data_IF_410358532224
#
_entry.id   IF_410358532224
#
_cell.length_a   1.000
_cell.length_b   1.000
_cell.length_c   1.000
_cell.angle_alpha   90.00
_cell.angle_beta   90.00
_cell.angle_gamma   90.00
#
_symmetry.space_group_name_H-M   'P 1'
#
loop_
_entity.id
_entity.type
_entity.pdbx_description
1 polymer ?
#
# COMPACT_ATOMS: atom_id res chain seq x y z
N UNK A 1 1.54 6.79 -33.75
CA UNK A 1 0.88 5.78 -33.04
C UNK A 1 -0.87 5.49 -33.57
N UNK A 2 -1.38 6.34 -34.30
CA UNK A 2 -3.21 6.30 -34.58
C UNK A 2 -2.85 5.77 -36.17
N UNK A 3 -2.02 5.46 -36.93
CA UNK A 3 -1.90 4.54 -38.42
C UNK A 3 -1.46 2.75 -38.39
N UNK A 4 -1.55 2.38 -37.23
CA UNK A 4 -1.28 1.33 -37.21
C UNK A 4 -2.39 -0.12 -36.65
N UNK A 5 -3.29 0.74 -35.72
CA UNK A 5 -4.11 -0.02 -35.31
C UNK A 5 -5.71 -0.21 -36.80
N UNK A 6 -6.22 -1.02 -36.75
CA UNK A 6 -7.57 -1.60 -37.79
C UNK A 6 -8.57 -0.50 -36.82
N UNK A 7 -9.24 -0.55 -37.59
CA UNK A 7 -11.11 0.25 -37.64
C UNK A 7 -11.22 -0.15 -35.59
N UNK A 8 -11.61 0.66 -34.77
CA UNK A 8 -11.49 0.34 -33.33
C UNK A 8 -12.84 0.21 -33.48
N UNK A 9 -13.46 -0.51 -33.24
CA UNK A 9 -15.21 -1.56 -33.08
C UNK A 9 -15.60 -1.35 -31.43
N UNK A 10 -14.82 -1.75 -30.82
CA UNK A 10 -15.12 -1.27 -29.18
C UNK A 10 -14.11 -0.51 -28.08
N UNK A 11 -15.05 0.25 -27.04
CA UNK A 11 -14.03 0.70 -26.63
C UNK A 11 -14.54 0.82 -25.04
N UNK A 12 -13.92 -0.33 -24.36
CA UNK A 12 -14.49 0.05 -22.93
C UNK A 12 -13.44 0.49 -21.92
N UNK A 13 -14.01 1.52 -20.99
CA UNK A 13 -12.92 1.49 -19.73
C UNK A 13 -12.72 1.11 -18.54
N UNK A 14 -11.74 0.81 -18.02
CA UNK A 14 -11.60 0.03 -16.74
C UNK A 14 -12.03 0.69 -15.65
N UNK A 15 -12.79 0.61 -14.58
CA UNK A 15 -12.70 1.89 -13.39
C UNK A 15 -12.54 0.86 -12.24
N UNK A 16 -11.79 1.37 -11.27
CA UNK A 16 -11.89 0.78 -10.01
C UNK A 16 -13.20 1.57 -9.10
N UNK A 17 -14.76 1.35 -9.35
CA UNK A 17 -15.85 1.97 -9.04
C UNK A 17 -15.67 1.43 -7.26
N UNK A 18 -14.72 0.56 -7.20
CA UNK A 18 -14.87 0.14 -5.55
C UNK A 18 -16.32 -0.30 -5.28
N UNK A 19 -17.03 -0.75 -5.87
CA UNK A 19 -18.39 -1.59 -6.06
C UNK A 19 -19.57 -0.43 -5.39
N UNK A 20 -19.18 0.75 -6.19
CA UNK A 20 -20.17 1.84 -5.70
C UNK A 20 -20.98 2.50 -7.28
N UNK A 21 -20.33 1.86 -8.17
CA UNK A 21 -20.90 2.03 -9.29
C UNK A 21 -19.98 3.10 -10.48
N UNK A 22 -21.24 3.82 -11.57
CA UNK A 22 -19.97 4.61 -11.97
C UNK A 22 -21.21 5.87 -12.06
N UNK A 23 -20.19 6.94 -12.22
CA UNK A 23 -21.37 8.44 -12.30
C UNK A 23 -22.17 8.68 -13.71
N UNK A 24 -23.06 8.83 -13.81
CA UNK A 24 -24.04 8.61 -15.09
C UNK A 24 -23.61 9.96 -16.28
N UNK A 25 -22.73 10.74 -15.77
CA UNK A 25 -22.13 11.77 -16.76
C UNK A 25 -21.26 11.31 -17.20
N UNK A 26 -20.33 10.06 -16.92
CA UNK A 26 -19.52 9.53 -17.56
C UNK A 26 -19.90 8.52 -18.24
N UNK A 27 -20.96 7.80 -18.62
CA UNK A 27 -21.95 7.02 -18.91
C UNK A 27 -22.54 7.44 -20.53
N UNK A 28 -23.00 8.43 -19.98
CA UNK A 28 -23.28 9.56 -21.26
C UNK A 28 -22.05 10.03 -21.91
N UNK A 29 -20.76 10.13 -21.66
CA UNK A 29 -19.95 10.33 -22.03
C UNK A 29 -19.58 9.31 -23.20
N UNK A 30 -19.09 8.20 -22.71
CA UNK A 30 -19.09 7.42 -23.62
C UNK A 30 -19.94 6.89 -24.72
N UNK A 31 -21.53 6.98 -24.04
CA UNK A 31 -22.11 6.88 -25.62
C UNK A 31 -21.96 8.28 -26.29
N UNK A 32 -22.00 9.39 -25.93
CA UNK A 32 -21.41 10.16 -27.23
C UNK A 32 -19.90 9.54 -27.92
N UNK A 33 -19.29 9.02 -27.43
CA UNK A 33 -18.28 8.40 -27.82
C UNK A 33 -18.20 7.20 -29.01
N UNK A 34 -19.17 6.63 -28.50
CA UNK A 34 -20.18 5.25 -29.14
C UNK A 34 -20.10 5.95 -30.38
N UNK A 35 -21.41 6.85 -30.65
CA UNK A 35 -21.89 7.36 -31.44
C UNK A 35 -21.65 8.22 -32.36
N UNK A 36 -20.23 8.91 -32.18
CA UNK A 36 -19.62 9.49 -32.85
C UNK A 36 -18.65 9.09 -33.55
N UNK A 37 -17.84 8.24 -33.22
CA UNK A 37 -17.06 7.04 -33.40
C UNK A 37 -17.65 5.78 -34.16
N UNK A 38 -19.25 6.01 -34.61
CA UNK A 38 -20.18 4.41 -34.85
C UNK A 38 -19.36 3.33 -34.22
N UNK A 39 -18.81 2.64 -33.11
CA UNK A 39 -18.84 1.89 -32.39
C UNK A 39 -19.69 1.13 -32.27
N UNK A 40 -19.07 -0.52 -32.26
CA UNK A 40 -20.06 -1.52 -31.90
C UNK A 40 -20.57 -1.38 -30.73
N UNK A 41 -19.81 -1.17 -29.88
CA UNK A 41 -20.32 -1.34 -28.16
C UNK A 41 -19.38 -0.43 -27.66
N UNK A 42 -19.78 0.33 -26.35
CA UNK A 42 -18.99 1.19 -25.52
C UNK A 42 -18.92 0.93 -24.55
N UNK A 43 -18.81 0.94 -22.65
CA UNK A 43 -18.73 1.25 -21.44
C UNK A 43 -18.11 0.81 -20.61
N UNK A 44 -18.13 0.56 -19.54
CA UNK A 44 -17.13 0.55 -18.30
C UNK A 44 -16.91 -1.23 -17.91
N UNK A 45 -16.04 -1.50 -17.47
CA UNK A 45 -15.83 -2.71 -16.69
C UNK A 45 -15.04 -1.97 -15.29
N UNK A 46 -16.70 -2.57 -14.68
CA UNK A 46 -16.69 -1.95 -12.86
C UNK A 46 -15.53 -3.26 -12.15
N UNK A 47 -15.71 -3.22 -11.17
CA UNK A 47 -14.80 -3.79 -10.29
C UNK A 47 -15.93 -5.33 -10.34
N UNK A 48 -16.91 -4.77 -10.00
CA UNK A 48 -18.51 -6.45 -10.45
C UNK A 48 -18.15 -7.25 -11.56
N UNK A 49 -17.92 -6.12 -13.02
CA UNK A 49 -17.87 -7.00 -14.07
C UNK A 49 -16.59 -7.55 -14.09
N UNK A 50 -15.53 -7.25 -13.67
CA UNK A 50 -14.03 -8.03 -13.36
C UNK A 50 -14.56 -9.20 -12.63
N UNK A 51 -14.75 -9.27 -11.56
CA UNK A 51 -15.10 -9.94 -10.48
C UNK A 51 -15.78 -11.38 -11.60
N UNK A 52 -17.13 -10.97 -12.14
CA UNK A 52 -18.19 -11.93 -12.71
C UNK A 52 -17.36 -12.11 -13.61
N UNK A 53 -16.51 -11.69 -15.02
CA UNK A 53 -15.61 -12.23 -15.40
C UNK A 53 -14.94 -13.14 -15.70
N UNK A 54 -13.98 -13.12 -14.46
CA UNK A 54 -13.12 -13.68 -13.98
C UNK A 54 -13.51 -15.28 -13.07
N UNK A 55 -14.82 -15.05 -12.66
CA UNK A 55 -14.84 -16.59 -12.74
C UNK A 55 -16.17 -17.24 -13.56
N UNK A 56 -15.99 -16.43 -14.68
CA UNK A 56 -16.83 -17.18 -15.67
C UNK A 56 -15.77 -18.05 -16.63
N UNK A 57 -14.66 -17.21 -16.39
CA UNK A 57 -13.18 -18.25 -16.97
C UNK A 57 -13.01 -20.05 -16.54
N UNK A 58 -11.96 -20.76 -16.57
CA UNK A 58 -11.73 -21.77 -16.04
C UNK A 58 -10.36 -21.57 -14.98
N UNK A 59 -10.50 -22.95 -14.49
CA UNK A 59 -9.82 -22.45 -13.45
C UNK A 59 -8.10 -22.56 -13.81
N UNK A 60 -7.90 -22.86 -15.13
CA UNK A 60 -6.61 -22.62 -15.28
C UNK A 60 -6.32 -21.36 -16.29
N UNK A 61 -7.48 -21.16 -16.43
CA UNK A 61 -7.53 -19.50 -17.16
C UNK A 61 -7.27 -18.80 -16.33
N UNK A 62 -8.13 -18.80 -15.26
CA UNK A 62 -8.17 -17.63 -13.67
C UNK A 62 -6.97 -17.64 -13.27
N UNK A 63 -5.68 -19.05 -12.98
CA UNK A 63 -4.66 -19.48 -12.48
C UNK A 63 -3.28 -18.34 -13.70
N UNK A 64 -4.04 -18.41 -14.75
CA UNK A 64 -3.07 -18.21 -15.42
C UNK A 64 -3.64 -16.05 -15.62
N UNK A 65 -4.36 -15.50 -14.97
CA UNK A 65 -4.84 -14.38 -14.89
C UNK A 65 -4.12 -13.87 -13.05
N UNK A 66 -4.90 -14.31 -12.80
CA UNK A 66 -4.46 -14.02 -11.65
C UNK A 66 -3.10 -14.72 -10.92
N UNK A 67 -1.77 -15.05 -11.61
CA UNK A 67 -0.83 -16.05 -10.56
C UNK A 67 -1.25 -16.95 -10.10
N UNK A 68 0.08 -17.05 -9.15
CA UNK A 68 -0.02 -17.94 -8.39
C UNK A 68 -1.09 -17.83 -7.16
N UNK A 69 -2.26 -18.39 -6.70
CA UNK A 69 -2.62 -18.11 -5.28
C UNK A 69 -1.66 -17.74 -4.69
N UNK A 70 -1.73 -16.71 -3.68
CA UNK A 70 -0.57 -16.61 -2.79
C UNK A 70 -0.85 -17.44 -1.27
N UNK A 71 0.12 -18.45 -1.05
CA UNK A 71 0.02 -19.29 0.00
C UNK A 71 -1.13 -18.97 1.05
N UNK A 72 -2.13 -19.20 1.47
CA UNK A 72 -2.88 -18.31 2.24
C UNK A 72 -2.14 -18.39 4.11
N UNK A 73 -1.28 -19.18 3.80
CA UNK A 73 0.22 -19.37 4.84
C UNK A 73 1.00 -18.68 5.26
N UNK A 74 1.61 -17.69 3.84
CA UNK A 74 2.37 -16.60 3.61
C UNK A 74 1.74 -15.19 3.75
N UNK A 75 0.12 -15.20 3.65
CA UNK A 75 -0.41 -14.17 3.47
C UNK A 75 -0.84 -14.13 5.24
N UNK A 76 -0.59 -14.84 6.49
CA UNK A 76 -1.34 -15.31 7.43
C UNK A 76 -0.45 -13.79 8.74
N UNK A 77 -0.78 -12.69 8.68
CA UNK A 77 -0.39 -11.68 9.91
C UNK A 77 -1.04 -12.80 11.09
N UNK A 78 0.24 -13.27 11.97
CA UNK A 78 -0.26 -14.01 13.14
C UNK A 78 -0.45 -12.85 14.13
N UNK A 79 -2.10 -12.93 14.70
CA UNK A 79 -2.15 -11.66 15.49
C UNK A 79 -1.43 -11.68 16.87
N UNK A 80 -0.90 -13.01 17.15
CA UNK A 80 -0.45 -13.76 18.68
C UNK A 80 0.73 -12.62 18.50
N UNK A 81 1.99 -12.48 17.43
CA UNK A 81 3.05 -12.05 17.12
C UNK A 81 2.72 -10.84 16.64
N UNK A 82 1.62 -10.22 16.19
CA UNK A 82 1.37 -8.35 15.93
C UNK A 82 0.82 -8.32 17.18
N UNK A 83 0.26 -8.60 18.75
CA UNK A 83 -0.36 -8.12 19.79
C UNK A 83 1.08 -8.30 20.52
N UNK A 84 2.04 -9.06 20.05
CA UNK A 84 3.92 -8.65 20.77
C UNK A 84 4.34 -7.79 20.32
N UNK A 85 4.18 -7.76 19.21
CA UNK A 85 5.16 -6.50 18.33
C UNK A 85 4.64 -4.84 18.76
N UNK A 86 2.92 -5.05 18.93
CA UNK A 86 1.94 -3.83 19.01
C UNK A 86 2.70 -3.39 20.37
N UNK A 87 2.12 -4.24 21.70
CA UNK A 87 2.54 -4.11 22.75
C UNK A 87 4.26 -3.97 23.48
N UNK A 88 5.11 -4.78 22.60
CA UNK A 88 6.42 -3.67 22.90
C UNK A 88 6.46 -2.82 22.24
N UNK A 89 6.43 -1.92 21.04
CA UNK A 89 6.41 -0.56 20.28
C UNK A 89 5.47 0.09 21.38
N UNK A 90 4.38 -0.09 22.07
CA UNK A 90 3.67 0.39 22.98
C UNK A 90 4.63 0.82 24.34
N UNK A 91 5.86 -0.18 24.37
CA UNK A 91 6.49 0.30 25.69
C UNK A 91 7.88 1.12 25.44
N UNK A 92 8.04 1.28 24.17
CA UNK A 92 9.57 1.76 24.16
C UNK A 92 8.83 3.10 25.16
N UNK A 93 10.12 3.89 26.08
CA UNK A 93 9.82 5.39 26.23
C UNK A 93 10.14 6.40 25.39
N UNK A 94 9.36 7.16 25.32
CA UNK A 94 9.37 7.77 24.12
C UNK A 94 8.83 9.15 24.09
N UNK A 95 8.86 10.57 23.72
CA UNK A 95 7.74 11.75 23.93
C UNK A 95 6.94 11.59 22.61
N UNK A 96 5.54 11.08 22.76
CA UNK A 96 4.72 11.38 21.38
C UNK A 96 5.01 12.56 20.44
N UNK A 97 5.15 12.43 19.32
CA UNK A 97 5.34 13.61 18.17
C UNK A 97 3.81 13.07 17.62
N UNK A 98 3.49 14.67 17.36
CA UNK A 98 2.15 14.19 16.74
C UNK A 98 2.69 14.83 14.90
N UNK A 99 2.32 13.59 14.40
CA UNK A 99 2.25 13.35 12.64
C UNK A 99 0.95 14.39 12.20
N UNK A 100 1.50 15.30 11.16
CA UNK A 100 0.87 15.62 9.73
C UNK A 100 0.71 14.57 8.96
N UNK A 101 -0.98 15.04 8.73
CA UNK A 101 -1.53 13.59 7.57
C UNK A 101 -1.04 14.31 6.53
N UNK A 102 -0.65 13.67 5.69
CA UNK A 102 -0.32 13.96 4.12
C UNK A 102 -0.56 12.45 3.25
N UNK A 103 -1.24 13.17 2.35
CA UNK A 103 -1.07 11.92 1.10
C UNK A 103 -0.13 11.83 -0.21
N UNK A 104 0.83 11.27 0.10
CA UNK A 104 1.94 10.93 -1.74
C UNK A 104 2.08 10.22 -2.17
N UNK A 105 2.70 10.08 -3.54
CA UNK A 105 3.38 9.10 -4.13
C UNK A 105 3.88 7.96 -3.26
N UNK A 106 3.45 7.13 -3.21
CA UNK A 106 4.54 5.72 -2.69
C UNK A 106 5.49 6.06 -3.42
N UNK A 107 5.81 5.80 -4.18
CA UNK A 107 7.32 5.71 -5.50
C UNK A 107 8.14 6.60 -5.26
N UNK A 108 7.33 7.85 -5.24
CA UNK A 108 8.16 9.54 -5.03
C UNK A 108 9.11 8.97 -3.85
N UNK A 109 8.12 8.88 -2.62
CA UNK A 109 8.66 8.49 -1.39
C UNK A 109 9.81 7.47 -1.59
N UNK A 110 9.50 6.73 -2.07
CA UNK A 110 11.15 5.31 -1.88
C UNK A 110 11.75 6.47 -2.37
N UNK A 111 11.93 7.31 -3.81
CA UNK A 111 13.07 7.45 -4.25
C UNK A 111 13.58 8.88 -3.48
N UNK A 112 12.67 9.91 -2.98
CA UNK A 112 13.27 10.87 -1.75
C UNK A 112 13.70 9.94 -1.04
N UNK A 113 13.33 8.86 0.03
CA UNK A 113 14.21 8.42 1.28
C UNK A 113 15.52 7.58 0.36
N UNK A 114 15.54 7.31 -0.91
CA UNK A 114 16.86 6.35 -1.20
C UNK A 114 16.74 5.06 -0.53
N UNK A 115 15.73 4.61 -1.08
CA UNK A 115 15.19 3.21 -0.24
C UNK A 115 15.52 2.35 -1.80
N UNK A 116 16.38 0.91 -1.22
CA UNK A 116 16.84 0.18 -2.59
C UNK A 116 15.63 -0.56 -2.86
N UNK A 117 16.07 -1.74 -4.03
CA UNK A 117 14.85 -2.40 -4.04
C UNK A 117 14.18 -3.08 -3.31
N UNK A 118 15.18 -3.60 -2.26
CA UNK A 118 14.67 -4.83 -1.49
C UNK A 118 14.40 -4.69 -0.21
N UNK A 119 14.39 -3.25 0.90
CA UNK A 119 13.46 -2.15 1.62
C UNK A 119 11.78 -2.01 0.78
N UNK A 120 12.32 -1.52 -0.28
CA UNK A 120 11.29 -1.71 -1.49
C UNK A 120 10.20 -2.69 -1.27
N UNK A 121 10.53 -3.82 -1.69
CA UNK A 121 9.87 -4.88 -1.87
C UNK A 121 9.42 -5.38 -0.84
N UNK A 122 10.02 -5.07 0.62
CA UNK A 122 9.78 -5.23 1.92
C UNK A 122 8.15 -4.75 1.79
N UNK A 123 8.29 -3.21 1.59
CA UNK A 123 7.04 -2.84 2.10
C UNK A 123 6.31 -2.82 1.70
N UNK A 124 6.31 -3.37 -0.07
CA UNK A 124 5.48 -3.64 -0.62
C UNK A 124 5.09 -4.96 -0.49
N UNK A 125 5.09 -5.68 -0.17
CA UNK A 125 4.54 -7.06 0.73
C UNK A 125 3.67 -6.80 1.88
N UNK A 126 4.68 -6.02 2.86
CA UNK A 126 3.94 -5.64 3.74
C UNK A 126 2.53 -4.56 3.59
N UNK A 127 2.46 -3.76 2.47
CA UNK A 127 1.08 -3.54 2.24
C UNK A 127 0.03 -4.12 1.81
N UNK A 128 0.43 -5.37 1.22
CA UNK A 128 -0.66 -6.37 0.75
C UNK A 128 -1.41 -6.64 2.13
N UNK A 129 -0.98 -6.52 3.52
CA UNK A 129 -1.63 -7.03 5.34
C UNK A 129 -2.56 -6.17 5.34
N UNK A 130 -2.52 -4.98 4.48
CA UNK A 130 -3.33 -3.92 5.41
C UNK A 130 -4.35 -4.35 5.74
N UNK A 131 -5.60 -5.12 4.77
CA UNK A 131 -6.85 -5.50 5.25
C UNK A 131 -6.65 -6.24 7.00
N UNK A 132 -5.64 -7.30 7.21
CA UNK A 132 -5.20 -8.18 8.14
C UNK A 132 -4.89 -7.05 9.27
N UNK A 133 -4.15 -6.02 9.28
CA UNK A 133 -3.58 -5.06 10.33
C UNK A 133 -4.90 -4.10 10.77
N UNK A 134 -5.94 -3.71 9.45
CA UNK A 134 -6.74 -2.21 9.59
C UNK A 134 -7.73 -3.23 10.69
N UNK A 135 -8.07 -4.82 10.17
CA UNK A 135 -9.14 -5.59 11.63
C UNK A 135 -8.49 -5.69 12.12
N UNK A 136 -7.14 -5.66 12.65
CA UNK A 136 -6.50 -6.24 13.98
C UNK A 136 -6.68 -4.26 14.57
N UNK A 137 -6.44 -3.74 14.08
CA UNK A 137 -5.93 -1.78 15.07
C UNK A 137 -8.00 -1.78 15.42
N UNK A 138 -9.07 -2.08 14.31
CA UNK A 138 -10.08 -1.82 14.84
C UNK A 138 -10.59 -2.16 15.50
N UNK A 139 -10.41 -3.12 16.61
CA UNK A 139 -10.56 -3.80 17.92
C UNK A 139 -10.30 -2.64 19.24
N UNK A 140 -9.39 -1.68 19.03
CA UNK A 140 -9.65 -0.77 19.58
C UNK A 140 -9.15 0.87 19.06
N UNK A 141 -10.37 1.46 19.09
CA UNK A 141 -10.32 2.98 18.44
C UNK A 141 -9.26 3.65 18.56
N UNK A 142 -8.14 3.79 19.36
CA UNK A 142 -7.32 4.39 20.00
C UNK A 142 -5.39 3.65 19.90
N UNK A 143 -5.94 2.96 19.29
CA UNK A 143 -4.75 1.77 18.70
C UNK A 143 -3.72 2.25 17.80
N UNK A 144 -4.52 2.34 16.63
CA UNK A 144 -4.63 2.94 15.58
C UNK A 144 -2.90 4.36 15.57
N UNK A 145 -3.72 5.50 15.96
CA UNK A 145 -3.06 6.68 16.10
C UNK A 145 -2.08 6.52 17.24
N UNK A 146 -2.25 5.95 18.72
CA UNK A 146 -1.38 5.52 19.43
C UNK A 146 0.25 5.07 18.71
N UNK A 147 -0.33 4.18 18.23
CA UNK A 147 0.90 3.04 17.56
C UNK A 147 1.75 3.73 16.06
N UNK A 148 1.00 4.76 15.59
CA UNK A 148 1.08 5.89 14.90
C UNK A 148 2.26 6.92 15.56
N UNK A 149 1.97 7.82 16.37
CA UNK A 149 2.51 8.40 17.29
C UNK A 149 4.08 7.99 18.21
N UNK A 150 3.82 6.22 18.30
CA UNK A 150 5.55 6.17 18.35
C UNK A 150 6.20 5.28 17.10
N UNK A 151 5.51 4.81 16.30
CA UNK A 151 6.74 4.67 15.28
C UNK A 151 7.01 6.08 14.82
N UNK A 152 6.19 7.01 14.91
CA UNK A 152 7.08 8.03 14.08
C UNK A 152 7.98 8.41 15.49
N UNK A 153 7.89 8.67 16.78
CA UNK A 153 8.74 9.26 17.87
C UNK A 153 10.13 8.14 17.50
N UNK A 154 10.02 7.07 17.51
CA UNK A 154 11.45 6.05 16.88
C UNK A 154 11.80 6.44 15.91
N UNK A 155 11.33 6.63 14.86
CA UNK A 155 11.98 7.40 13.55
C UNK A 155 12.48 8.39 13.92
N UNK A 156 12.17 9.47 14.58
CA UNK A 156 13.10 10.63 14.57
C UNK A 156 13.74 10.69 15.55
N UNK A 157 13.92 9.59 16.54
CA UNK A 157 14.94 9.40 17.54
C UNK A 157 16.59 8.93 16.22
N UNK A 158 15.90 7.57 15.53
CA UNK A 158 16.84 7.13 14.88
C UNK A 158 17.42 8.02 13.85
N UNK A 159 16.62 8.80 12.92
CA UNK A 159 17.05 9.72 12.20
C UNK A 159 18.23 10.45 12.84
N UNK A 160 17.98 11.22 14.54
CA UNK A 160 18.70 12.13 15.11
C UNK A 160 20.32 11.60 15.29
N UNK A 161 19.63 10.55 15.36
CA UNK A 161 21.53 9.61 15.93
C UNK A 161 22.16 9.16 14.76
N UNK A 162 21.50 9.06 13.48
CA UNK A 162 22.32 8.67 12.00
C UNK A 162 22.22 9.95 11.42
N UNK A 163 22.05 11.25 11.70
CA UNK A 163 22.45 12.57 10.97
C UNK A 163 23.69 12.90 10.90
N UNK A 164 24.42 12.35 11.54
CA UNK A 164 26.20 12.25 11.17
C UNK A 164 26.46 11.04 9.99
N UNK A 165 26.02 9.95 9.66
CA UNK A 165 26.30 9.46 8.79
C UNK A 165 25.87 9.50 7.40
N UNK A 166 25.69 9.79 6.40
CA UNK A 166 25.62 10.08 4.94
C UNK A 166 24.41 8.66 4.64
N UNK A 167 22.81 9.49 5.25
CA UNK A 167 21.58 8.49 5.34
C UNK A 167 21.08 8.09 4.18
N UNK A 168 21.31 6.03 3.98
CA UNK A 168 21.06 5.56 3.20
C UNK A 168 19.80 4.92 3.88
N UNK A 169 18.26 5.50 3.48
CA UNK A 169 16.80 5.31 3.81
C UNK A 169 17.18 3.49 3.96
N UNK A 170 17.73 2.55 3.67
CA UNK A 170 18.05 1.35 4.12
C UNK A 170 18.09 1.46 5.74
N UNK A 171 19.29 1.94 5.72
CA UNK A 171 20.21 1.79 7.55
C UNK A 171 18.57 2.40 8.30
N UNK A 172 17.97 3.37 8.49
CA UNK A 172 16.92 3.42 8.77
C UNK A 172 15.93 2.72 9.16
N UNK A 173 15.68 2.06 7.57
CA UNK A 173 14.62 0.95 7.62
C UNK A 173 15.09 -0.31 8.07
N UNK A 174 16.19 -0.89 8.39
CA UNK A 174 16.39 -1.67 9.14
C UNK A 174 16.74 -1.70 10.59
N UNK A 175 17.36 -0.13 10.72
CA UNK A 175 17.30 0.12 11.92
C UNK A 175 15.64 0.21 13.09
N UNK A 176 14.44 0.66 12.14
CA UNK A 176 13.21 0.57 12.69
C UNK A 176 12.78 -0.75 12.88
N UNK A 177 13.49 -2.10 12.04
CA UNK A 177 12.61 -3.30 12.15
C UNK A 177 13.51 -3.45 13.16
N UNK A 178 14.92 -3.56 13.42
CA UNK A 178 15.45 -4.18 15.15
C UNK A 178 14.88 -3.39 16.29
N UNK A 179 14.64 -1.79 16.16
CA UNK A 179 13.90 -1.36 17.60
C UNK A 179 13.19 -1.74 17.60
N UNK A 180 12.21 -2.10 16.95
CA UNK A 180 10.30 -2.17 17.00
C UNK A 180 9.99 -4.15 17.14
N UNK A 181 11.19 -4.78 16.68
CA UNK A 181 11.15 -6.44 16.86
C UNK A 181 11.37 -6.65 18.09
N UNK A 182 10.40 -7.71 19.19
CA UNK A 182 10.87 -8.08 20.43
C UNK A 182 11.61 -9.47 20.35
N UNK A 183 12.21 -9.87 19.19
CA UNK A 183 12.33 -10.76 18.52
C UNK A 183 12.99 -10.80 17.76
N UNK A 184 14.44 -11.27 17.31
CA UNK A 184 15.20 -11.69 16.32
C UNK A 184 14.68 -13.02 15.57
N UNK A 185 13.47 -12.71 14.99
CA UNK A 185 12.63 -14.27 14.30
C UNK A 185 11.90 -13.11 12.93
N UNK A 186 11.73 -14.08 12.10
CA UNK A 186 11.33 -13.28 10.48
C UNK A 186 9.75 -13.35 11.11
N UNK A 187 8.75 -14.40 12.00
CA UNK A 187 7.60 -13.67 12.13
C UNK A 187 7.36 -12.13 12.23
N UNK A 188 8.16 -11.81 12.83
CA UNK A 188 8.41 -10.30 14.03
C UNK A 188 8.61 -9.07 13.44
N UNK A 189 9.51 -9.68 12.32
CA UNK A 189 10.26 -8.75 11.53
C UNK A 189 9.07 -8.45 10.48
N UNK A 190 8.24 -9.46 9.90
CA UNK A 190 7.46 -9.22 9.04
C UNK A 190 6.50 -8.68 9.84
N UNK A 191 5.86 -8.46 11.09
CA UNK A 191 4.85 -7.89 11.34
C UNK A 191 4.65 -6.38 11.95
N UNK A 192 6.50 -5.96 11.91
CA UNK A 192 6.62 -4.88 12.22
C UNK A 192 6.96 -4.28 10.58
N UNK A 193 7.18 -4.86 9.75
CA UNK A 193 7.29 -4.41 8.58
C UNK A 193 6.12 -3.94 7.88
N UNK A 194 5.16 -4.61 8.19
CA UNK A 194 3.67 -4.51 8.09
C UNK A 194 3.40 -3.19 8.39
N UNK A 195 3.49 -2.95 9.83
CA UNK A 195 3.44 -1.85 10.59
C UNK A 195 3.93 -0.73 9.95
N UNK A 196 5.08 -1.01 9.55
CA UNK A 196 5.67 0.28 8.85
C UNK A 196 5.51 0.66 7.82
N UNK A 197 4.96 -0.56 6.48
CA UNK A 197 4.11 -0.28 5.03
C UNK A 197 3.18 1.10 5.69
N UNK A 198 1.99 0.45 6.35
CA UNK A 198 0.71 1.72 7.15
C UNK A 198 0.86 2.86 7.39
N UNK A 199 2.05 3.16 7.76
CA UNK A 199 2.91 4.11 8.50
C UNK A 199 3.73 4.91 7.51
N UNK A 200 4.19 4.09 6.21
CA UNK A 200 4.93 4.88 5.10
C UNK A 200 3.42 5.11 4.21
N UNK A 201 2.74 4.89 4.27
CA UNK A 201 1.53 5.17 3.06
C UNK A 201 0.72 6.61 3.95
N UNK A 202 0.89 6.61 5.25
CA UNK A 202 0.30 8.31 6.32
C UNK A 202 0.90 8.96 6.37
N UNK A 203 2.30 9.13 5.90
CA UNK A 203 2.80 10.34 5.98
C UNK A 203 3.82 10.14 7.52
N UNK A 204 3.81 8.52 8.15
CA UNK A 204 4.28 9.38 9.29
C UNK A 204 5.39 8.88 10.25
N UNK A 205 6.35 8.23 8.67
CA UNK A 205 7.73 7.81 8.89
C UNK A 205 8.22 7.11 7.77
N UNK A 206 9.33 7.93 7.31
CA UNK A 206 10.24 8.53 6.01
C UNK A 206 9.43 9.73 5.59
N UNK A 207 10.59 10.37 4.96
CA UNK A 207 10.79 11.63 4.79
C UNK A 207 9.51 12.32 2.94
N UNK A 208 8.71 13.64 3.32
CA UNK A 208 8.26 12.97 1.89
C UNK A 208 8.90 14.34 1.40
N UNK A 209 8.82 13.92 -0.64
CA UNK A 209 8.96 14.80 -1.33
C UNK A 209 8.88 16.17 -1.09
N UNK A 210 9.42 17.30 -0.73
CA UNK A 210 9.12 18.63 -0.60
C UNK A 210 9.17 19.02 -2.07
N UNK A 211 7.90 19.60 -2.26
CA UNK A 211 8.07 20.68 -3.91
C UNK A 211 8.56 21.93 -3.71
N UNK A 212 10.11 21.54 -3.21
CA UNK A 212 10.99 22.87 -2.83
C UNK A 212 11.80 22.79 -4.28
N UNK A 213 11.00 23.71 -5.07
CA UNK A 213 11.30 24.30 -6.53
C UNK A 213 12.63 25.01 -6.10
N UNK A 214 13.47 24.52 -6.16
CA UNK A 214 15.18 25.27 -6.27
C UNK A 214 14.93 26.40 -7.12
#
# INVERSE_FOLDING_TARGET
MINQWDSVNEFYFVVNDKFNGVNADSEQTLKNIETNYSLNASGFFTSSDLERLLFQLDDDQIQAVIGFLPNPNLLHLDYSVLNEVVGYIMRIPLTPIIGQIKFPNWDEKIQFNNLTEYPTYLLNHGSQQFGALNTYLKQNTTLADELQKQLSGIYVIIKKEWKEFNTIGDNIFWELIQRCSPKAEQAYQNAVITIMAKYFESCDIFEEPTNIKI
#
